data_IF_126685293874
#
_entry.id   IF_126685293874
#
_cell.length_a   1.000
_cell.length_b   1.000
_cell.length_c   1.000
_cell.angle_alpha   90.00
_cell.angle_beta   90.00
_cell.angle_gamma   90.00
#
_symmetry.space_group_name_H-M   'P 1'
#
loop_
_entity.id
_entity.type
_entity.pdbx_description
1 polymer ?
#
# COMPACT_ATOMS: atom_id res chain seq x y z
N UNK A 1 -18.80 14.69 28.04
CA UNK A 1 -18.42 13.48 28.75
C UNK A 1 -20.21 12.44 28.52
N UNK A 2 -20.97 12.50 28.48
CA UNK A 2 -22.56 11.74 28.49
C UNK A 2 -22.33 11.95 26.63
N UNK A 3 -21.81 12.24 26.38
CA UNK A 3 -22.29 11.90 24.85
C UNK A 3 -20.88 10.71 24.27
N UNK A 4 -20.04 10.40 24.88
CA UNK A 4 -19.42 9.08 24.03
C UNK A 4 -19.63 8.24 24.97
N UNK A 5 -20.15 7.73 26.16
CA UNK A 5 -20.80 7.05 26.56
C UNK A 5 -21.73 5.90 25.86
N UNK A 6 -22.92 6.67 24.97
CA UNK A 6 -23.80 6.78 24.28
C UNK A 6 -23.54 6.26 22.95
N UNK A 7 -22.32 6.38 22.94
CA UNK A 7 -21.43 6.21 21.26
C UNK A 7 -20.95 4.95 21.37
N UNK A 8 -20.25 4.63 22.24
CA UNK A 8 -19.46 3.40 22.62
C UNK A 8 -20.70 1.96 23.65
N UNK A 9 -21.63 2.70 23.82
CA UNK A 9 -22.84 2.09 24.35
C UNK A 9 -23.86 1.69 23.21
N UNK A 10 -23.82 2.47 21.85
CA UNK A 10 -24.68 1.26 20.75
C UNK A 10 -23.65 0.55 19.37
N UNK A 11 -22.21 1.13 19.65
CA UNK A 11 -21.52 0.03 19.08
C UNK A 11 -21.59 -1.05 19.50
N UNK A 12 -21.61 -1.35 20.95
CA UNK A 12 -21.52 -2.70 21.64
C UNK A 12 -22.98 -3.23 21.61
N UNK A 13 -24.01 -2.58 21.49
CA UNK A 13 -25.00 -2.89 21.25
C UNK A 13 -25.91 -3.72 19.83
N UNK A 14 -25.04 -2.91 18.78
CA UNK A 14 -25.50 -3.69 17.60
C UNK A 14 -24.02 -4.88 17.44
N UNK A 15 -22.90 -5.26 18.30
CA UNK A 15 -22.04 -5.92 17.89
C UNK A 15 -22.60 -7.30 18.73
N UNK A 16 -23.19 -6.53 19.84
CA UNK A 16 -23.96 -8.18 21.01
C UNK A 16 -24.95 -8.40 20.40
N UNK A 17 -26.39 -7.45 20.17
CA UNK A 17 -27.17 -8.25 19.44
C UNK A 17 -26.98 -8.88 18.23
N UNK A 18 -26.32 -8.85 17.04
CA UNK A 18 -25.36 -9.49 15.86
C UNK A 18 -24.80 -10.73 16.52
N UNK A 19 -23.91 -10.78 17.55
CA UNK A 19 -23.39 -12.11 18.52
C UNK A 19 -24.95 -12.95 18.84
N UNK A 20 -25.61 -12.15 19.69
CA UNK A 20 -26.64 -13.08 20.63
C UNK A 20 -27.86 -13.51 19.59
N UNK A 21 -27.77 -12.93 18.11
CA UNK A 21 -28.92 -14.10 17.47
C UNK A 21 -28.22 -14.88 16.57
N UNK A 22 -27.08 -15.13 16.83
CA UNK A 22 -26.03 -16.11 15.73
C UNK A 22 -25.78 -17.45 16.58
N UNK A 23 -25.98 -17.79 17.52
CA UNK A 23 -25.91 -19.12 18.31
C UNK A 23 -27.11 -19.99 17.86
N UNK A 24 -28.09 -19.65 17.21
CA UNK A 24 -28.86 -20.74 16.77
C UNK A 24 -28.93 -20.90 15.69
N UNK A 25 -27.92 -21.27 15.03
CA UNK A 25 -27.70 -22.43 13.79
C UNK A 25 -26.54 -23.45 13.98
N UNK A 26 -26.80 -24.81 14.41
CA UNK A 26 -26.25 -25.76 14.69
C UNK A 26 -26.32 -26.77 13.43
N UNK A 27 -25.05 -26.22 13.36
CA UNK A 27 -23.99 -27.29 11.80
C UNK A 27 -23.70 -25.67 10.89
N UNK A 28 -23.42 -24.41 11.58
CA UNK A 28 -23.10 -23.47 10.91
C UNK A 28 -21.76 -23.05 10.74
N UNK A 29 -20.73 -22.87 9.92
CA UNK A 29 -19.56 -22.31 9.90
C UNK A 29 -19.50 -21.05 10.95
N UNK A 30 -18.65 -20.68 11.72
CA UNK A 30 -18.57 -19.73 12.89
C UNK A 30 -18.31 -18.68 12.01
N UNK A 31 -18.83 -17.56 11.70
CA UNK A 31 -18.72 -16.35 11.19
C UNK A 31 -17.73 -15.65 10.75
N UNK A 32 -16.82 -16.17 12.32
CA UNK A 32 -15.12 -15.09 11.70
C UNK A 32 -14.66 -16.52 10.54
N UNK A 33 -14.40 -17.54 10.87
CA UNK A 33 -13.84 -18.64 9.70
C UNK A 33 -14.47 -18.22 8.21
N UNK A 34 -15.86 -18.27 8.01
CA UNK A 34 -16.60 -17.57 6.88
C UNK A 34 -16.14 -16.24 6.34
N UNK A 35 -15.52 -15.25 7.22
CA UNK A 35 -14.94 -13.90 6.82
C UNK A 35 -13.54 -13.91 6.88
N UNK A 36 -13.28 -15.09 7.55
CA UNK A 36 -11.75 -15.57 6.81
C UNK A 36 -11.73 -15.83 4.99
N UNK A 37 -12.47 -16.90 5.44
CA UNK A 37 -12.47 -17.54 3.99
C UNK A 37 -12.59 -16.93 2.75
N UNK A 38 -13.78 -15.57 3.22
CA UNK A 38 -14.02 -14.72 2.00
C UNK A 38 -13.16 -13.53 1.83
N UNK A 39 -12.64 -13.22 2.92
CA UNK A 39 -11.62 -11.94 2.54
C UNK A 39 -10.39 -13.09 1.78
N UNK A 40 -9.69 -13.97 2.51
CA UNK A 40 -8.64 -14.84 2.00
C UNK A 40 -9.28 -15.16 0.00
N UNK A 41 -10.41 -15.36 -0.01
CA UNK A 41 -11.00 -15.71 -1.48
C UNK A 41 -11.18 -14.04 -2.46
N UNK A 42 -12.05 -13.61 -2.06
CA UNK A 42 -12.24 -12.07 -2.45
C UNK A 42 -10.35 -11.33 -2.65
N UNK A 43 -9.44 -11.27 -2.12
CA UNK A 43 -8.11 -10.59 -1.88
C UNK A 43 -7.47 -11.35 -3.26
N UNK A 44 -7.66 -12.56 -3.05
CA UNK A 44 -6.74 -13.82 -3.93
C UNK A 44 -7.05 -13.67 -5.86
N UNK A 45 -8.61 -12.49 -5.83
CA UNK A 45 -8.77 -12.87 -7.04
C UNK A 45 -8.48 -11.43 -7.89
N UNK A 46 -7.69 -11.88 -8.31
CA UNK A 46 -6.93 -10.62 -9.71
C UNK A 46 -7.61 -9.99 -10.68
N UNK A 47 -8.97 -10.13 -11.84
CA UNK A 47 -9.39 -10.12 -11.91
C UNK A 47 -10.87 -9.68 -11.65
N UNK A 48 -11.41 -8.44 -11.97
CA UNK A 48 -12.36 -7.66 -11.70
C UNK A 48 -13.81 -8.66 -12.26
N UNK A 49 -13.66 -9.28 -13.04
CA UNK A 49 -15.11 -10.14 -13.88
C UNK A 49 -15.07 -11.24 -12.96
N UNK A 50 -14.32 -11.88 -12.50
CA UNK A 50 -14.28 -13.43 -11.56
C UNK A 50 -14.71 -12.84 -10.27
N UNK A 51 -14.32 -11.78 -9.91
CA UNK A 51 -14.16 -11.38 -8.87
C UNK A 51 -15.81 -10.78 -8.25
N UNK A 52 -16.44 -10.39 -9.55
CA UNK A 52 -18.03 -10.06 -9.10
C UNK A 52 -19.02 -11.30 -9.53
N UNK A 53 -18.45 -12.23 -10.18
CA UNK A 53 -19.02 -13.75 -10.69
C UNK A 53 -18.70 -14.42 -8.91
N UNK A 54 -17.93 -14.40 -8.75
CA UNK A 54 -17.77 -15.06 -7.11
C UNK A 54 -18.75 -14.46 -6.41
N UNK A 55 -18.89 -13.13 -6.31
CA UNK A 55 -19.46 -12.26 -5.59
C UNK A 55 -21.42 -12.43 -5.52
N UNK A 56 -21.39 -12.83 -7.12
CA UNK A 56 -23.23 -13.29 -7.14
C UNK A 56 -23.08 -14.83 -6.85
N UNK A 57 -22.62 -15.65 -7.12
CA UNK A 57 -22.30 -17.00 -6.65
C UNK A 57 -22.77 -16.94 -5.33
N UNK A 58 -21.73 -16.57 -4.06
CA UNK A 58 -21.61 -16.54 -2.95
C UNK A 58 -22.40 -15.33 -1.80
N UNK A 59 -23.33 -14.78 -2.94
CA UNK A 59 -24.37 -13.94 -2.28
C UNK A 59 -25.77 -14.87 -2.12
N UNK A 60 -26.31 -15.55 -3.30
CA UNK A 60 -27.06 -16.76 -3.42
C UNK A 60 -26.81 -18.00 -2.10
N UNK A 61 -26.03 -18.56 -2.06
CA UNK A 61 -25.80 -19.67 -0.92
C UNK A 61 -26.13 -19.43 0.40
N UNK A 62 -26.33 -18.46 0.87
CA UNK A 62 -27.05 -18.49 2.27
C UNK A 62 -26.86 -17.00 2.80
N UNK A 63 -28.07 -16.54 3.98
CA UNK A 63 -27.79 -15.17 4.27
C UNK A 63 -26.86 -15.00 5.41
N UNK A 64 -26.28 -16.04 5.89
CA UNK A 64 -25.06 -15.18 6.78
C UNK A 64 -23.58 -15.42 5.50
N UNK A 65 -23.56 -15.91 4.85
CA UNK A 65 -22.46 -15.94 4.00
C UNK A 65 -22.35 -14.57 3.39
N UNK A 66 -23.60 -14.20 2.40
CA UNK A 66 -24.51 -13.21 1.64
C UNK A 66 -23.81 -11.86 2.83
N UNK A 67 -24.31 -11.62 3.95
CA UNK A 67 -24.16 -10.59 4.54
C UNK A 67 -22.70 -10.37 5.25
N UNK A 68 -22.14 -11.71 5.14
CA UNK A 68 -20.12 -11.32 5.52
C UNK A 68 -19.59 -10.94 4.44
N UNK A 69 -20.05 -11.60 3.28
CA UNK A 69 -19.44 -10.96 1.82
C UNK A 69 -19.74 -9.20 2.08
N UNK A 70 -21.15 -8.98 1.92
CA UNK A 70 -21.03 -7.47 1.98
C UNK A 70 -20.38 -6.51 3.00
N UNK A 71 -19.81 -6.92 4.22
CA UNK A 71 -19.11 -6.36 4.72
C UNK A 71 -17.85 -6.50 4.22
N UNK A 72 -17.33 -7.74 3.62
CA UNK A 72 -15.77 -8.03 3.32
C UNK A 72 -16.23 -6.79 1.77
N UNK A 73 -16.64 -7.23 1.00
CA UNK A 73 -16.60 -6.41 0.00
C UNK A 73 -16.25 -5.26 -0.06
N UNK A 74 -17.08 -4.23 1.10
CA UNK A 74 -17.18 -2.82 1.38
C UNK A 74 -15.95 -2.74 2.30
N UNK A 75 -15.40 -3.71 3.06
CA UNK A 75 -13.98 -3.51 3.48
C UNK A 75 -12.84 -3.27 2.86
N UNK A 76 -13.03 -4.40 1.96
CA UNK A 76 -11.80 -4.51 0.88
C UNK A 76 -12.26 -3.84 -0.66
N UNK A 77 -12.34 -3.11 -0.74
CA UNK A 77 -13.09 -2.61 -2.14
C UNK A 77 -11.91 -2.49 -2.76
N UNK A 78 -12.23 -3.04 -4.28
CA UNK A 78 -11.60 -2.82 -5.16
C UNK A 78 -11.70 -2.50 -6.49
N UNK A 79 -11.55 -0.85 -6.96
CA UNK A 79 -12.09 0.07 -8.25
C UNK A 79 -10.86 -0.34 -8.71
N UNK A 80 -11.20 -1.38 -10.30
CA UNK A 80 -9.84 -1.57 -11.15
C UNK A 80 -10.45 -1.38 -12.18
N UNK A 81 -11.88 -1.18 -12.58
CA UNK A 81 -12.56 -0.94 -14.13
C UNK A 81 -14.08 0.30 -13.61
N UNK A 82 -14.70 0.62 -14.61
CA UNK A 82 -15.97 1.52 -14.42
C UNK A 82 -17.25 0.71 -13.80
N UNK A 83 -16.84 -0.92 -14.68
CA UNK A 83 -18.19 -1.76 -14.01
C UNK A 83 -17.83 -1.97 -12.36
N UNK A 84 -16.33 -1.96 -11.84
CA UNK A 84 -16.62 -2.06 -10.17
C UNK A 84 -17.08 -1.10 -9.35
N UNK A 85 -16.70 0.49 -9.73
CA UNK A 85 -17.12 1.56 -9.35
C UNK A 85 -19.12 1.70 -9.23
N UNK A 86 -19.60 1.17 -10.05
CA UNK A 86 -20.98 1.45 -10.67
C UNK A 86 -21.70 0.31 -9.34
N UNK A 87 -20.77 -0.93 -9.45
CA UNK A 87 -21.65 -2.01 -8.05
C UNK A 87 -21.21 -1.49 -6.90
N UNK A 88 -19.90 -0.79 -6.46
CA UNK A 88 -19.73 -0.68 -5.26
C UNK A 88 -20.69 0.56 -4.87
N UNK A 89 -21.41 1.82 -6.00
CA UNK A 89 -22.22 2.64 -6.13
C UNK A 89 -23.35 1.96 -5.44
N UNK A 90 -23.44 0.40 -6.17
CA UNK A 90 -24.97 0.07 -5.96
C UNK A 90 -25.09 -0.52 -4.46
N UNK A 91 -23.61 -0.97 -4.19
CA UNK A 91 -23.34 -1.46 -2.49
C UNK A 91 -23.70 -0.23 -1.51
N UNK A 92 -22.74 0.65 -1.82
CA UNK A 92 -22.86 1.61 -0.74
C UNK A 92 -24.09 2.38 -0.85
N UNK A 93 -24.94 2.56 -1.61
CA UNK A 93 -26.21 3.08 -1.84
C UNK A 93 -27.26 2.10 -0.81
N UNK A 94 -27.21 0.94 -0.39
CA UNK A 94 -27.45 0.04 0.42
C UNK A 94 -27.43 -0.30 1.53
N UNK A 95 -26.04 0.35 2.17
CA UNK A 95 -25.21 -0.42 2.82
C UNK A 95 -24.30 0.84 3.66
N UNK A 96 -24.71 1.00 5.23
CA UNK A 96 -23.69 2.14 5.91
C UNK A 96 -22.01 1.96 6.00
N UNK A 97 -21.69 2.71 4.46
CA UNK A 97 -20.26 2.90 3.93
C UNK A 97 -18.81 3.31 5.64
N UNK A 98 -18.61 2.28 6.00
CA UNK A 98 -17.24 2.07 7.24
C UNK A 98 -16.30 1.00 6.24
N UNK A 99 -15.75 1.57 5.00
CA UNK A 99 -14.79 0.75 4.22
C UNK A 99 -13.27 0.83 5.21
N UNK A 100 -12.44 0.23 5.88
CA UNK A 100 -11.85 0.74 6.41
C UNK A 100 -10.02 0.57 5.54
N UNK A 101 -10.34 -0.68 4.26
CA UNK A 101 -8.94 -0.65 3.23
C UNK A 101 -9.98 -0.78 2.21
N UNK A 102 -9.35 0.05 0.86
CA UNK A 102 -9.03 0.23 -0.33
C UNK A 102 -8.44 0.22 -1.45
N UNK A 103 -8.48 -0.80 -2.28
CA UNK A 103 -7.62 -0.47 -3.33
C UNK A 103 -8.05 -0.34 -4.55
N UNK A 104 -7.16 0.75 -5.46
CA UNK A 104 -7.63 1.88 -6.27
C UNK A 104 -6.66 1.59 -7.24
N UNK A 105 -7.28 0.67 -8.78
CA UNK A 105 -6.38 0.57 -9.54
C UNK A 105 -6.71 1.91 -10.73
N UNK A 106 -5.43 3.21 -10.68
CA UNK A 106 -6.40 3.96 -11.14
C UNK A 106 -5.33 3.75 -13.13
N UNK A 107 -6.53 3.59 -13.85
CA UNK A 107 -6.80 3.90 -14.95
C UNK A 107 -6.62 5.30 -15.63
N UNK A 108 -5.36 6.19 -15.97
CA UNK A 108 -5.57 7.29 -16.51
C UNK A 108 -5.57 7.60 -18.18
N UNK A 109 -5.55 6.58 -18.91
CA UNK A 109 -5.20 6.51 -20.25
C UNK A 109 -7.12 5.96 -20.66
N UNK A 110 -7.96 5.74 -19.25
CA UNK A 110 -9.37 5.90 -19.81
C UNK A 110 -10.01 6.88 -19.44
N UNK A 111 -10.68 7.81 -20.22
CA UNK A 111 -11.76 8.71 -19.62
C UNK A 111 -12.67 8.41 -18.92
N UNK A 112 -12.67 7.49 -17.83
CA UNK A 112 -13.58 6.60 -17.56
C UNK A 112 -14.01 6.62 -15.82
N UNK A 113 -12.96 7.78 -15.55
CA UNK A 113 -12.90 7.89 -14.02
C UNK A 113 -13.20 9.69 -13.45
N UNK A 114 -13.55 10.14 -12.87
CA UNK A 114 -13.12 11.21 -12.45
C UNK A 114 -12.84 11.10 -10.74
N UNK A 115 -11.65 11.31 -10.69
CA UNK A 115 -10.67 11.26 -9.14
C UNK A 115 -11.87 11.97 -8.10
N UNK A 116 -12.66 12.91 -8.70
CA UNK A 116 -14.03 13.72 -7.51
C UNK A 116 -15.05 12.73 -7.19
N UNK A 117 -15.20 11.77 -8.41
CA UNK A 117 -16.38 10.64 -7.97
C UNK A 117 -15.44 9.51 -7.03
N UNK A 118 -14.42 8.80 -6.74
CA UNK A 118 -13.71 8.17 -6.21
C UNK A 118 -13.46 8.73 -4.45
N UNK A 119 -13.45 10.32 -4.58
CA UNK A 119 -13.32 10.48 -3.58
C UNK A 119 -14.16 10.50 -2.25
N UNK A 120 -15.64 10.47 -3.47
CA UNK A 120 -16.90 10.29 -2.36
C UNK A 120 -17.35 9.05 -1.66
N UNK A 121 -16.50 8.28 -1.99
CA UNK A 121 -16.60 6.75 -1.89
C UNK A 121 -15.88 6.34 -0.83
N UNK A 122 -14.66 6.73 -0.64
CA UNK A 122 -13.34 6.64 0.24
C UNK A 122 -12.97 7.64 1.51
N UNK A 123 -13.84 8.27 1.89
CA UNK A 123 -13.42 9.64 2.81
C UNK A 123 -13.62 8.78 3.99
N UNK A 124 -13.68 7.65 4.57
CA UNK A 124 -13.32 6.59 5.75
C UNK A 124 -12.46 5.94 5.88
N UNK A 125 -11.49 5.81 4.53
CA UNK A 125 -10.57 4.72 4.50
C UNK A 125 -9.38 5.03 5.13
N UNK A 126 -8.43 4.25 5.87
CA UNK A 126 -7.11 4.36 6.55
C UNK A 126 -6.29 3.85 5.85
N UNK A 127 -6.39 2.86 4.88
CA UNK A 127 -5.53 1.94 4.17
C UNK A 127 -5.87 2.47 2.62
N UNK A 128 -5.08 2.66 1.58
CA UNK A 128 -5.05 2.92 0.50
C UNK A 128 -4.07 1.68 -0.44
N UNK A 129 -4.57 1.69 -1.58
CA UNK A 129 -3.32 1.41 -2.42
C UNK A 129 -3.99 2.09 -3.64
N UNK A 130 -2.59 2.69 -4.24
CA UNK A 130 -3.16 3.65 -5.64
C UNK A 130 -2.02 3.01 -6.78
N UNK A 131 -2.41 2.12 -7.64
CA UNK A 131 -2.02 1.90 -8.91
C UNK A 131 -2.00 3.03 -9.86
N UNK A 132 -1.14 3.51 -10.26
CA UNK A 132 -0.89 4.93 -11.74
C UNK A 132 -0.67 4.04 -12.75
N UNK A 133 -1.35 3.67 -13.61
CA UNK A 133 -0.74 2.34 -14.77
C UNK A 133 -0.85 3.49 -15.91
N UNK A 134 -0.63 4.60 -15.92
CA UNK A 134 -0.31 5.35 -17.16
C UNK A 134 0.32 6.79 -17.09
N UNK A 135 0.90 7.03 -18.05
CA UNK A 135 2.14 8.31 -18.13
C UNK A 135 1.25 9.60 -18.12
N UNK A 136 0.77 9.66 -17.57
CA UNK A 136 0.02 11.28 -16.88
C UNK A 136 0.89 11.90 -16.13
N UNK A 137 2.36 12.60 -15.86
CA UNK A 137 2.49 13.32 -15.07
C UNK A 137 1.86 14.61 -14.10
N UNK A 138 0.96 15.36 -15.50
CA UNK A 138 0.13 16.17 -14.55
C UNK A 138 -1.27 15.69 -13.36
N UNK A 139 -1.38 14.68 -13.80
CA UNK A 139 -2.58 13.92 -13.27
C UNK A 139 -1.81 13.78 -11.60
N UNK A 140 -1.17 13.58 -11.13
CA UNK A 140 -0.59 13.07 -9.60
C UNK A 140 -0.85 14.41 -8.58
N UNK A 141 -0.67 15.79 -9.56
CA UNK A 141 -1.04 16.66 -8.16
C UNK A 141 -3.10 16.70 -8.32
N UNK A 142 -4.25 16.32 -9.30
CA UNK A 142 -5.02 16.22 -9.24
C UNK A 142 -5.28 14.64 -8.46
N UNK A 143 -5.03 13.66 -7.99
CA UNK A 143 -4.81 12.94 -7.15
C UNK A 143 -4.63 13.67 -5.73
N UNK A 144 -3.20 14.15 -5.76
CA UNK A 144 -3.29 14.68 -4.47
C UNK A 144 -4.01 15.50 -3.90
N UNK A 145 -4.70 16.47 -4.62
CA UNK A 145 -5.67 17.32 -4.04
C UNK A 145 -7.28 16.97 -3.76
N UNK A 146 -7.79 16.06 -5.13
CA UNK A 146 -8.96 15.51 -5.12
C UNK A 146 -9.51 14.14 -4.24
N UNK A 147 -8.52 13.53 -4.17
CA UNK A 147 -8.53 12.21 -3.27
C UNK A 147 -8.32 12.02 -1.96
N UNK A 148 -6.49 12.52 -2.21
CA UNK A 148 -5.76 11.94 -0.72
C UNK A 148 -5.92 13.24 0.41
N UNK A 149 -5.45 14.22 -0.13
CA UNK A 149 -6.18 15.79 0.89
C UNK A 149 -7.00 15.48 1.63
N UNK A 150 -8.36 15.48 1.22
CA UNK A 150 -10.10 14.94 1.56
C UNK A 150 -10.27 13.72 2.33
N UNK A 151 -9.17 12.97 2.50
CA UNK A 151 -9.60 11.72 2.83
C UNK A 151 -8.68 11.92 4.32
N UNK A 152 -9.12 12.66 5.08
CA UNK A 152 -8.55 13.08 6.67
C UNK A 152 -8.16 11.66 7.32
N UNK A 153 -8.50 10.53 7.62
CA UNK A 153 -8.56 9.36 8.31
C UNK A 153 -7.58 8.30 7.03
N UNK A 154 -6.99 8.86 6.07
CA UNK A 154 -6.10 7.68 5.19
C UNK A 154 -4.19 7.90 6.44
N UNK A 155 -4.30 6.74 6.47
CA UNK A 155 -2.69 6.88 7.72
C UNK A 155 -1.94 5.83 6.95
N UNK A 156 -2.53 4.81 5.98
CA UNK A 156 -1.49 4.03 5.03
C UNK A 156 -1.54 4.08 3.92
N UNK A 157 -0.81 4.08 3.03
CA UNK A 157 -1.05 4.40 1.35
C UNK A 157 -0.15 3.88 1.04
N UNK A 158 -0.17 2.91 0.07
CA UNK A 158 0.65 2.54 -1.03
C UNK A 158 0.31 2.91 -2.45
N UNK A 159 1.30 3.78 -3.28
CA UNK A 159 1.48 4.13 -4.27
C UNK A 159 2.37 3.35 -5.47
N UNK A 160 1.80 2.42 -6.18
CA UNK A 160 2.85 2.09 -7.68
C UNK A 160 2.34 2.72 -8.59
N UNK A 161 3.79 3.12 -9.34
CA UNK A 161 3.44 3.39 -10.73
C UNK A 161 3.95 1.91 -12.19
N UNK A 162 3.87 2.00 -13.50
CA UNK A 162 3.90 0.64 -14.00
C UNK A 162 4.98 0.98 -14.22
N UNK A 163 5.91 -0.12 -14.88
CA UNK A 163 7.24 -0.18 -15.16
C UNK A 163 7.60 0.77 -15.91
N UNK A 164 8.16 2.01 -15.82
CA UNK A 164 8.83 3.15 -16.88
C UNK A 164 9.59 2.75 -17.85
N UNK A 165 9.25 2.83 -19.16
CA UNK A 165 9.96 2.54 -19.91
C UNK A 165 10.93 4.09 -20.06
N UNK A 166 10.30 5.29 -19.37
CA UNK A 166 11.10 6.42 -19.79
C UNK A 166 10.96 7.30 -18.45
N UNK A 167 12.05 7.90 -17.72
CA UNK A 167 12.06 8.63 -16.68
C UNK A 167 11.17 9.64 -16.70
N UNK A 168 10.16 10.27 -15.50
CA UNK A 168 9.36 11.46 -16.16
C UNK A 168 9.07 12.26 -14.48
N UNK A 169 8.87 13.24 -14.71
CA UNK A 169 8.80 14.48 -13.62
C UNK A 169 7.20 14.29 -13.32
N UNK A 170 7.50 14.23 -11.72
CA UNK A 170 6.16 14.81 -11.04
C UNK A 170 6.80 16.36 -10.91
N UNK A 171 6.43 17.08 -10.99
CA UNK A 171 6.38 18.14 -10.84
C UNK A 171 5.52 18.58 -9.05
N UNK A 172 6.38 19.60 -8.26
CA UNK A 172 5.75 19.28 -7.01
C UNK A 172 4.69 20.42 -6.80
N UNK A 173 3.37 19.50 -6.49
CA UNK A 173 2.25 20.40 -6.82
C UNK A 173 1.79 21.13 -5.58
N UNK A 174 2.82 21.65 -4.58
CA UNK A 174 2.21 21.85 -3.60
C UNK A 174 1.11 21.49 -2.67
N UNK A 175 0.67 20.84 -2.79
CA UNK A 175 -0.66 19.73 -2.44
C UNK A 175 0.49 19.03 -1.12
N UNK A 176 -0.20 18.69 0.56
CA UNK A 176 0.33 18.46 1.45
C UNK A 176 -0.36 17.31 2.37
N UNK A 177 -0.34 15.89 1.84
CA UNK A 177 -1.38 15.06 2.82
C UNK A 177 -0.52 14.49 3.85
N UNK A 178 -1.44 15.43 5.37
CA UNK A 178 -1.05 15.62 6.59
C UNK A 178 -1.18 14.21 7.28
N UNK A 179 -2.17 13.78 6.74
CA UNK A 179 -2.86 12.05 7.55
C UNK A 179 -2.42 10.67 7.27
N UNK A 180 -1.40 10.87 6.36
CA UNK A 180 -0.51 9.62 6.31
C UNK A 180 0.74 9.66 6.96
N UNK A 181 0.71 8.37 7.43
CA UNK A 181 2.04 8.46 8.48
C UNK A 181 2.99 6.90 7.82
N UNK A 182 2.50 6.33 7.05
CA UNK A 182 3.03 5.18 6.40
C UNK A 182 3.04 4.92 4.61
N UNK A 183 4.06 4.89 4.61
CA UNK A 183 3.85 5.25 2.95
C UNK A 183 4.63 4.49 2.26
N UNK A 184 4.10 3.71 1.18
CA UNK A 184 4.67 2.46 0.29
C UNK A 184 4.95 3.20 -1.13
N UNK A 185 5.84 2.84 -1.30
CA UNK A 185 6.30 3.26 -2.38
C UNK A 185 7.55 2.33 -3.60
N UNK A 186 6.27 1.96 -4.49
CA UNK A 186 7.10 1.18 -5.55
C UNK A 186 6.79 2.17 -7.23
N UNK A 187 7.77 1.31 -7.47
CA UNK A 187 8.57 1.85 -9.25
C UNK A 187 8.36 2.90 -9.48
N UNK A 188 8.85 4.05 -8.34
CA UNK A 188 8.93 5.33 -8.48
C UNK A 188 9.35 6.17 -9.63
N UNK A 189 9.36 7.21 -10.07
CA UNK A 189 10.14 7.80 -11.00
C UNK A 189 10.99 8.65 -10.24
N UNK A 190 12.37 8.25 -10.07
CA UNK A 190 13.99 8.38 -9.74
C UNK A 190 14.03 10.15 -9.52
N UNK A 191 13.68 10.82 -10.48
CA UNK A 191 13.66 12.28 -10.36
C UNK A 191 12.36 12.91 -9.84
N UNK A 192 11.12 12.50 -9.13
CA UNK A 192 10.24 13.06 -8.71
C UNK A 192 9.90 12.46 -7.50
N UNK A 193 10.70 11.25 -6.72
CA UNK A 193 10.73 10.98 -5.40
C UNK A 193 10.90 12.12 -4.38
N UNK A 194 11.53 12.96 -4.27
CA UNK A 194 11.72 13.92 -3.39
C UNK A 194 10.74 14.85 -3.95
N UNK A 195 10.21 15.21 -4.68
CA UNK A 195 8.72 16.01 -5.03
C UNK A 195 7.49 15.09 -4.45
N UNK A 196 7.60 13.67 -4.29
CA UNK A 196 6.48 13.04 -4.19
C UNK A 196 6.38 12.96 -2.60
N UNK A 197 7.74 12.48 -1.43
CA UNK A 197 7.98 12.33 -0.14
C UNK A 197 7.52 13.99 0.38
N UNK A 198 8.03 15.03 -0.20
CA UNK A 198 7.84 16.88 -0.27
C UNK A 198 6.02 16.88 0.21
N UNK A 199 5.08 16.17 -0.07
CA UNK A 199 4.07 16.11 -0.34
C UNK A 199 3.35 15.63 0.95
N UNK A 200 4.33 14.69 1.95
CA UNK A 200 3.76 13.33 2.85
C UNK A 200 4.88 13.84 4.17
N UNK A 201 4.23 15.01 4.65
CA UNK A 201 5.82 15.86 5.68
C UNK A 201 5.31 14.95 6.87
N UNK A 202 4.26 13.97 7.12
CA UNK A 202 4.36 13.15 8.33
C UNK A 202 4.30 12.14 8.45
N UNK A 203 5.14 11.22 7.31
CA UNK A 203 5.36 10.09 7.41
C UNK A 203 6.39 9.50 8.24
N UNK A 204 6.73 8.61 8.91
CA UNK A 204 7.14 8.20 9.96
C UNK A 204 7.93 6.93 9.72
N UNK A 205 7.16 5.67 8.66
CA UNK A 205 7.37 4.17 8.18
C UNK A 205 7.05 4.56 6.62
N UNK A 206 8.17 4.56 6.15
CA UNK A 206 8.85 4.75 4.60
C UNK A 206 8.91 3.53 4.03
N UNK A 207 8.52 2.84 3.06
CA UNK A 207 9.02 1.81 2.13
C UNK A 207 9.41 1.72 0.90
N UNK A 208 10.42 1.53 0.33
CA UNK A 208 10.63 1.84 -0.64
C UNK A 208 10.87 0.37 -1.39
N UNK A 209 10.12 0.36 -2.65
CA UNK A 209 10.46 -1.14 -3.31
C UNK A 209 10.73 -1.07 -4.88
N UNK A 210 12.08 0.16 -5.10
CA UNK A 210 12.46 0.01 -5.99
C UNK A 210 13.89 0.66 -5.45
N UNK A 211 15.41 0.76 -5.97
CA UNK A 211 16.60 1.27 -5.56
C UNK A 211 16.25 2.85 -5.94
N UNK A 212 17.00 3.36 -5.23
CA UNK A 212 17.66 4.80 -5.76
C UNK A 212 19.01 5.06 -4.76
N UNK A 213 19.10 6.44 -5.65
CA UNK A 213 20.55 7.13 -4.11
C UNK A 213 19.91 7.83 -3.19
N UNK A 214 19.68 6.83 -1.85
CA UNK A 214 19.05 7.34 -1.02
C UNK A 214 19.78 8.51 -0.29
N UNK A 215 20.98 8.93 -0.85
CA UNK A 215 21.63 10.24 -0.01
C UNK A 215 20.66 11.40 -0.28
N UNK A 216 19.82 11.63 -1.67
CA UNK A 216 19.00 12.41 -2.43
C UNK A 216 18.05 12.73 -1.55
N UNK A 217 17.55 11.65 -0.62
CA UNK A 217 16.37 11.66 -0.15
C UNK A 217 16.12 12.23 1.46
N UNK A 218 17.82 12.34 2.02
CA UNK A 218 17.99 12.82 3.01
C UNK A 218 17.13 14.63 3.60
N UNK A 219 17.16 15.25 2.51
CA UNK A 219 16.19 16.74 3.26
C UNK A 219 14.51 15.96 3.08
N UNK A 220 14.30 14.80 3.30
CA UNK A 220 12.77 14.51 3.37
C UNK A 220 13.18 13.51 4.29
N UNK A 221 13.79 12.88 4.94
CA UNK A 221 13.66 11.97 5.93
C UNK A 221 14.06 12.27 7.35
N UNK A 222 12.99 13.39 7.98
CA UNK A 222 13.18 14.18 9.18
C UNK A 222 12.22 13.64 10.02
N UNK A 223 11.38 13.36 9.52
CA UNK A 223 10.35 12.41 10.25
C UNK A 223 10.29 10.84 10.24
N UNK A 224 10.91 10.74 9.60
CA UNK A 224 10.92 9.09 8.61
C UNK A 224 11.42 8.19 10.33
N UNK A 225 11.17 7.44 10.94
CA UNK A 225 11.52 6.97 11.86
C UNK A 225 11.96 5.11 11.35
N UNK A 226 11.47 4.96 10.95
CA UNK A 226 11.35 3.22 10.24
C UNK A 226 11.31 3.76 8.55
N UNK A 227 12.63 2.97 7.80
CA UNK A 227 12.76 3.15 6.57
C UNK A 227 12.83 1.34 6.09
N UNK A 228 12.07 0.72 5.20
CA UNK A 228 11.98 -0.39 4.62
C UNK A 228 12.17 -0.36 3.00
N UNK A 229 13.61 -1.29 3.01
CA UNK A 229 13.97 -1.18 1.54
C UNK A 229 13.54 -2.50 1.50
N UNK A 230 12.73 -2.78 0.22
CA UNK A 230 12.64 -3.85 -0.85
C UNK A 230 14.14 -4.26 -1.30
N UNK A 231 15.27 -5.16 -1.69
CA UNK A 231 16.45 -5.52 -1.90
C UNK A 231 16.01 -6.82 -2.48
N UNK A 232 14.98 -7.13 -3.73
CA UNK A 232 14.87 -8.34 -4.49
C UNK A 232 16.36 -9.07 -4.79
N UNK A 233 16.46 -10.32 -5.08
CA UNK A 233 17.28 -11.62 -5.65
C UNK A 233 17.07 -11.02 -7.42
N UNK A 234 18.27 -10.64 -8.33
CA UNK A 234 18.03 -10.71 -9.31
C UNK A 234 17.25 -9.37 -10.17
N UNK A 235 17.72 -8.33 -9.61
CA UNK A 235 16.70 -7.18 -9.97
C UNK A 235 17.46 -6.45 -11.37
N UNK A 236 16.22 -6.29 -12.24
CA UNK A 236 16.54 -5.74 -13.32
C UNK A 236 16.30 -3.86 -13.48
N UNK A 237 17.07 -3.43 -14.22
CA UNK A 237 16.84 -2.32 -14.47
C UNK A 237 16.35 -2.38 -15.76
N UNK A 238 15.58 -1.24 -16.04
CA UNK A 238 14.57 -1.40 -17.49
C UNK A 238 15.49 -0.09 -18.30
N UNK A 239 16.19 -0.65 -19.34
CA UNK A 239 17.51 1.01 -19.77
C UNK A 239 16.87 0.46 -21.42
N UNK A 240 16.48 1.69 -22.27
CA UNK A 240 16.25 1.68 -23.38
C UNK A 240 16.92 0.59 -24.01
N UNK A 241 18.14 -0.22 -24.32
CA UNK A 241 18.77 -1.28 -24.17
C UNK A 241 20.06 -1.13 -23.84
N UNK A 242 20.50 -2.25 -23.54
CA UNK A 242 19.52 -3.77 -23.32
C UNK A 242 19.41 -3.78 -21.48
N UNK A 243 18.58 -4.52 -21.22
CA UNK A 243 18.23 -4.86 -19.49
C UNK A 243 19.29 -5.03 -18.70
N UNK A 244 19.79 -4.25 -18.08
CA UNK A 244 20.86 -4.76 -17.32
C UNK A 244 20.28 -5.74 -15.80
N UNK A 245 20.57 -6.95 -15.84
CA UNK A 245 20.26 -7.32 -14.49
C UNK A 245 21.41 -7.78 -13.93
N UNK A 246 20.74 -6.71 -12.33
CA UNK A 246 21.98 -6.87 -11.19
C UNK A 246 21.46 -8.33 -10.59
N UNK A 247 22.69 -8.86 -10.16
CA UNK A 247 22.35 -10.19 -9.53
C UNK A 247 21.74 -9.89 -8.03
N UNK A 248 21.85 -8.77 -7.26
CA UNK A 248 21.14 -8.12 -6.37
C UNK A 248 21.15 -7.07 -6.59
N UNK A 249 19.93 -6.06 -5.81
CA UNK A 249 19.96 -4.55 -5.32
C UNK A 249 19.95 -4.19 -4.56
N UNK A 250 20.47 -4.57 -3.58
CA UNK A 250 21.50 -4.49 -2.16
C UNK A 250 22.32 -3.39 -2.52
N UNK A 251 23.30 -3.64 -3.21
CA UNK A 251 24.34 -2.31 -3.60
C UNK A 251 23.59 -0.62 -4.29
N UNK A 252 22.73 -1.08 -4.94
CA UNK A 252 22.00 -0.31 -5.71
C UNK A 252 21.00 0.76 -4.70
N UNK A 253 21.17 0.29 -3.33
CA UNK A 253 20.15 1.41 -2.30
C UNK A 253 21.73 2.49 -1.72
N UNK A 254 22.92 2.38 -2.20
CA UNK A 254 23.88 2.64 -1.98
C UNK A 254 23.90 3.72 0.11
N UNK A 255 23.40 2.76 0.89
CA UNK A 255 23.09 3.10 2.00
C UNK A 255 24.47 3.46 2.98
N UNK A 256 25.45 3.54 2.74
CA UNK A 256 26.80 3.60 3.09
C UNK A 256 26.90 4.98 3.00
N UNK A 257 26.97 5.23 1.64
CA UNK A 257 26.92 7.33 1.08
C UNK A 257 25.95 7.96 1.95
N UNK A 258 24.81 7.01 1.34
CA UNK A 258 23.60 7.49 2.30
C UNK A 258 23.74 8.62 4.11
N UNK A 259 24.39 7.37 4.50
CA UNK A 259 24.48 7.49 6.24
C UNK A 259 25.84 8.56 6.26
N UNK A 260 26.24 8.59 5.80
CA UNK A 260 27.56 9.47 6.19
C UNK A 260 27.08 10.84 5.62
N UNK A 261 25.92 10.90 4.73
CA UNK A 261 25.10 11.98 4.32
C UNK A 261 24.29 12.26 5.17
N UNK A 262 23.95 12.04 6.08
CA UNK A 262 23.29 12.40 7.06
C UNK A 262 21.56 11.02 7.40
N UNK A 263 21.61 10.21 6.57
CA UNK A 263 20.30 9.62 6.34
C UNK A 263 19.75 9.30 7.61
N UNK A 264 18.74 9.14 8.14
CA UNK A 264 18.14 9.32 9.62
C UNK A 264 18.94 9.43 10.57
N UNK A 265 20.09 10.71 10.50
CA UNK A 265 20.67 10.91 11.47
C UNK A 265 19.38 12.04 12.68
N UNK A 266 19.45 11.78 13.65
CA UNK A 266 18.24 12.13 15.06
C UNK A 266 19.23 13.14 15.66
N UNK A 267 18.48 14.09 16.20
CA UNK A 267 19.04 14.77 17.81
C UNK A 267 18.42 14.34 18.37
N UNK A 268 17.07 13.47 18.15
CA UNK A 268 16.43 13.21 19.18
C UNK A 268 16.90 11.79 19.71
N UNK A 269 16.79 11.13 20.84
CA UNK A 269 16.64 10.20 21.76
C UNK A 269 15.44 8.98 21.06
N UNK A 270 14.84 9.18 19.80
CA UNK A 270 13.96 8.13 19.61
C UNK A 270 15.16 7.13 18.24
N UNK A 271 15.16 5.86 18.65
CA UNK A 271 15.81 5.41 17.67
C UNK A 271 15.70 4.78 16.26
N UNK A 272 16.22 5.64 15.05
CA UNK A 272 15.63 5.27 13.71
C UNK A 272 16.15 3.83 13.36
N UNK A 273 15.62 3.10 12.30
CA UNK A 273 15.64 1.88 11.80
C UNK A 273 15.49 1.58 10.49
N UNK A 274 16.87 0.74 10.11
CA UNK A 274 16.58 0.52 8.68
C UNK A 274 16.07 -1.19 8.41
N UNK A 275 14.97 -1.07 7.82
CA UNK A 275 14.94 -2.98 7.62
C UNK A 275 15.17 -2.95 5.96
N UNK A 276 15.55 -3.92 5.81
CA UNK A 276 16.01 -4.37 4.80
C UNK A 276 15.16 -5.95 4.17
N UNK A 277 14.66 -5.82 3.27
CA UNK A 277 13.51 -7.36 3.03
C UNK A 277 15.05 -7.83 1.37
N UNK A 278 15.78 -8.76 1.83
CA UNK A 278 16.39 -8.96 1.00
C UNK A 278 15.90 -10.24 0.51
N UNK A 279 16.32 -10.81 -0.62
CA UNK A 279 16.33 -12.36 -1.42
C UNK A 279 16.98 -13.16 -0.32
N UNK A 280 16.87 -14.42 -0.32
CA UNK A 280 17.41 -15.68 0.41
C UNK A 280 19.18 -16.07 -0.31
N UNK A 281 19.75 -14.73 -1.18
CA UNK A 281 20.90 -15.19 -1.71
C UNK A 281 22.16 -14.75 -0.67
N UNK A 282 22.96 -15.58 -0.49
CA UNK A 282 23.89 -15.65 0.37
C UNK A 282 24.82 -14.42 -0.61
N UNK A 283 24.90 -13.79 -2.03
CA UNK A 283 25.49 -13.33 -2.37
C UNK A 283 26.33 -11.84 -2.31
N UNK A 284 25.30 -11.09 -1.27
CA UNK A 284 25.61 -9.79 -0.58
C UNK A 284 25.56 -10.37 0.95
N UNK A 285 26.04 -11.37 1.48
CA UNK A 285 27.00 -11.29 3.03
C UNK A 285 27.72 -10.56 3.44
N UNK A 286 28.72 -9.94 2.69
CA UNK A 286 29.15 -8.63 2.92
C UNK A 286 29.40 -7.77 2.84
N UNK A 287 28.39 -7.45 1.89
CA UNK A 287 27.88 -6.11 1.88
C UNK A 287 26.81 -5.58 3.03
N UNK A 288 26.30 -7.22 3.53
CA UNK A 288 25.13 -6.48 4.53
C UNK A 288 25.92 -6.03 5.53
N UNK A 289 26.90 -7.29 6.34
CA UNK A 289 27.68 -6.97 7.22
C UNK A 289 28.47 -5.88 7.21
N UNK A 290 28.95 -5.58 6.01
CA UNK A 290 29.24 -3.26 6.02
C UNK A 290 28.03 -2.57 6.63
N UNK A 291 26.88 -2.75 5.73
CA UNK A 291 25.59 -2.14 6.07
C UNK A 291 25.42 -2.27 7.55
N UNK A 292 25.67 -3.01 8.17
CA UNK A 292 25.14 -3.18 9.78
C UNK A 292 26.05 -2.51 10.36
N UNK A 293 27.57 -2.48 10.01
CA UNK A 293 28.40 -2.09 11.29
C UNK A 293 28.40 -0.91 10.72
N UNK A 294 28.17 -0.02 9.35
CA UNK A 294 27.91 1.71 8.77
C UNK A 294 26.85 2.11 9.75
N UNK A 295 25.79 0.97 9.84
CA UNK A 295 24.45 2.03 10.41
C UNK A 295 24.66 2.01 12.35
N UNK A 296 25.32 0.86 12.92
CA UNK A 296 25.76 0.93 14.40
C UNK A 296 26.53 1.84 14.35
N UNK A 297 27.85 2.48 13.29
CA UNK A 297 28.99 3.44 13.92
C UNK A 297 27.64 4.75 13.61
N UNK A 298 26.74 5.01 13.14
CA UNK A 298 26.03 6.52 12.89
C UNK A 298 24.86 5.80 13.33
N UNK A 299 23.93 5.46 14.62
CA UNK A 299 23.48 5.13 15.93
C UNK A 299 21.88 4.32 15.28
N UNK A 300 21.83 3.78 14.21
CA UNK A 300 20.60 3.63 13.32
C UNK A 300 20.66 1.91 13.41
N UNK A 301 19.32 1.67 13.83
CA UNK A 301 19.51 0.18 13.87
C UNK A 301 18.82 -0.59 12.90
N UNK A 302 19.59 -1.78 12.58
CA UNK A 302 19.40 -2.36 11.31
C UNK A 302 19.27 -3.85 11.28
N UNK A 303 18.19 -3.97 9.95
CA UNK A 303 17.40 -5.42 10.48
C UNK A 303 17.63 -5.62 9.25
N UNK A 304 18.06 -7.13 8.52
CA UNK A 304 18.05 -7.92 7.49
C UNK A 304 16.84 -8.87 7.73
N UNK A 305 15.68 -8.77 6.45
CA UNK A 305 15.02 -9.95 6.42
C UNK A 305 15.28 -10.62 5.12
N UNK A 306 15.45 -12.58 5.51
CA UNK A 306 15.42 -12.58 4.17
C UNK A 306 13.93 -13.54 3.37
N UNK A 307 12.99 -12.32 3.27
CA UNK A 307 11.55 -12.79 2.90
C UNK A 307 11.28 -12.87 1.52
N UNK A 308 12.09 -12.62 0.25
CA UNK A 308 11.96 -12.87 -1.14
C UNK A 308 12.36 -14.47 -1.15
N UNK A 309 11.92 -15.25 -2.26
CA UNK A 309 12.80 -16.43 -2.39
C UNK A 309 13.83 -16.18 -3.89
N UNK A 310 14.32 -16.78 -4.35
CA UNK A 310 15.81 -16.69 -4.91
C UNK A 310 14.72 -16.69 -6.35
N UNK A 311 13.99 -17.24 -6.51
CA UNK A 311 13.33 -16.98 -8.27
C UNK A 311 12.15 -15.60 -8.18
N UNK A 312 12.25 -15.02 -6.82
CA UNK A 312 11.63 -13.46 -6.98
C UNK A 312 12.14 -12.50 -7.98
N UNK A 313 11.37 -12.11 -8.59
CA UNK A 313 11.53 -10.96 -9.45
C UNK A 313 10.51 -10.01 -9.46
N UNK A 314 10.49 -8.78 -9.18
CA UNK A 314 9.74 -7.91 -8.63
C UNK A 314 9.00 -7.71 -9.62
N UNK A 315 7.47 -7.86 -10.07
CA UNK A 315 6.58 -8.20 -11.24
C UNK A 315 6.98 -6.93 -12.15
N UNK A 316 7.71 -7.00 -12.95
CA UNK A 316 7.72 -6.24 -14.34
C UNK A 316 6.87 -6.78 -15.43
N UNK A 317 6.65 -7.93 -15.24
CA UNK A 317 6.18 -8.72 -16.10
C UNK A 317 4.34 -9.19 -16.04
N UNK A 318 4.02 -9.16 -14.75
CA UNK A 318 2.63 -9.32 -14.50
C UNK A 318 2.17 -7.97 -13.95
N UNK A 319 1.43 -7.41 -14.93
CA UNK A 319 0.38 -6.16 -14.16
C UNK A 319 -0.62 -6.42 -13.68
N UNK A 320 -1.30 -7.77 -13.45
CA UNK A 320 -1.99 -8.53 -12.72
C UNK A 320 -2.26 -8.67 -11.03
N UNK A 321 -0.63 -9.06 -11.09
CA UNK A 321 -0.48 -9.80 -9.38
C UNK A 321 -0.24 -8.25 -8.62
N UNK A 322 -0.92 -8.06 -8.03
CA UNK A 322 -1.01 -7.10 -6.35
C UNK A 322 -1.06 -7.94 -5.59
N UNK A 323 0.78 -8.17 -5.24
CA UNK A 323 0.99 -9.30 -4.10
C UNK A 323 0.25 -8.68 -3.19
N UNK A 324 -0.86 -9.24 -2.35
CA UNK A 324 -1.13 -8.75 -1.25
C UNK A 324 -0.93 -8.97 0.35
N UNK A 325 0.10 -10.38 0.69
CA UNK A 325 0.62 -10.88 1.44
C UNK A 325 2.25 -9.55 1.66
N UNK A 326 2.69 -8.75 0.85
CA UNK A 326 3.49 -7.88 1.62
C UNK A 326 2.57 -6.85 2.38
N UNK A 327 1.10 -6.79 2.58
CA UNK A 327 1.19 -5.94 3.33
C UNK A 327 0.84 -6.30 5.20
N UNK A 328 1.08 -7.99 5.67
CA UNK A 328 1.01 -8.32 7.11
C UNK A 328 2.62 -7.64 7.43
#
# INVERSE_FOLDING_TARGET
MLCELLRLSSKLFCLCKRKAQLHKYKGALPYELVEKILVDAWCSIGDSSTRWHFFGVVSILSKVWRDVLYDVVLRYAFVESKPDFVMYEKLLSRHDPRARYISIVLDAVDKQFRIDEIAKHVPEARFMCLAIITDRRDYFGTILQSLLAKTESLTHLRICWPPLHNSFACPFSGVLVWSVTHLHIARHPSASLGSILASFPNVTHLRLGTPCFLKNLVPYMSTVRVLILDAPPRYSVYTALPTLIFPSSVPLWNILDALEHGLLKSTDSNPRQIIMNAGRSDTDKLAISDISLSCQNHGVAFECRRIHPSCWHPSHLESGRWDHDAWS
#
